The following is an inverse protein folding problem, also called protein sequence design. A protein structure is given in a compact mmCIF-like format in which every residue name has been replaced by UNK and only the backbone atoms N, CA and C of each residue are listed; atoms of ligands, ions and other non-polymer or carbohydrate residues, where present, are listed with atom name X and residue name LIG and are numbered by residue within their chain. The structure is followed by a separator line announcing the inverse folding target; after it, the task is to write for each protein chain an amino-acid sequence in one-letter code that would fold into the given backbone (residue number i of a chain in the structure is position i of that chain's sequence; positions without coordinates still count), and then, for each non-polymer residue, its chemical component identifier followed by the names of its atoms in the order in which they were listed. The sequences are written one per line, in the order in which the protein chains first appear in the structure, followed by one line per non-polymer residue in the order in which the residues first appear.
data_IF_065857013052
#
_entry.id   IF_065857013052
#
_cell.length_a   1.000
_cell.length_b   1.000
_cell.length_c   1.000
_cell.angle_alpha   90.00
_cell.angle_beta   90.00
_cell.angle_gamma   90.00
#
_symmetry.space_group_name_H-M   'P 1'
#
loop_
_entity.id
_entity.type
_entity.pdbx_description
1 polymer ?
#
# COMPACT_ATOMS: atom_id res chain seq x y z
N UNK A 1 -27.43 -58.89 -36.91
CA UNK A 1 -26.53 -57.88 -37.19
C UNK A 1 -26.58 -56.85 -35.93
N UNK A 2 -25.89 -56.87 -35.34
CA UNK A 2 -25.35 -56.28 -33.68
C UNK A 2 -24.73 -55.13 -34.00
N UNK A 3 -24.10 -54.36 -33.97
CA UNK A 3 -23.40 -53.31 -33.57
C UNK A 3 -23.83 -51.92 -33.02
N UNK A 4 -23.57 -52.26 -31.61
CA UNK A 4 -23.71 -51.05 -30.47
C UNK A 4 -22.75 -50.33 -30.58
N UNK A 5 -22.49 -49.08 -31.30
CA UNK A 5 -21.59 -48.35 -30.62
C UNK A 5 -21.72 -47.37 -29.38
N UNK A 6 -20.81 -48.08 -28.55
CA UNK A 6 -20.73 -46.82 -26.97
C UNK A 6 -19.45 -46.35 -27.12
N UNK A 7 -19.72 -45.22 -27.70
CA UNK A 7 -18.38 -43.63 -27.67
C UNK A 7 -18.76 -43.32 -26.45
N UNK A 8 -17.60 -43.79 -25.25
CA UNK A 8 -17.24 -42.91 -23.72
C UNK A 8 -17.24 -41.64 -24.20
N UNK A 9 -17.51 -40.63 -23.24
CA UNK A 9 -17.25 -39.43 -23.36
C UNK A 9 -16.31 -38.79 -22.41
N UNK A 10 -15.18 -38.65 -22.49
CA UNK A 10 -13.67 -38.45 -21.79
C UNK A 10 -13.70 -36.95 -21.27
N UNK A 11 -14.87 -36.61 -19.87
CA UNK A 11 -14.71 -35.03 -19.41
C UNK A 11 -13.40 -35.10 -18.51
N UNK A 12 -12.64 -34.22 -19.54
CA UNK A 12 -11.45 -33.93 -18.52
C UNK A 12 -11.64 -32.94 -17.76
N UNK A 13 -11.90 -33.07 -16.31
CA UNK A 13 -12.05 -31.92 -15.47
C UNK A 13 -10.43 -31.69 -15.47
N UNK A 14 -10.42 -30.38 -15.68
CA UNK A 14 -9.41 -29.56 -15.34
C UNK A 14 -9.69 -29.54 -13.72
N UNK A 15 -9.24 -29.17 -12.80
CA UNK A 15 -8.93 -28.97 -11.90
C UNK A 15 -8.61 -28.22 -11.70
N UNK A 16 -8.86 -26.86 -11.99
CA UNK A 16 -8.83 -25.65 -11.43
C UNK A 16 -8.26 -25.78 -9.65
N UNK A 17 -6.94 -25.93 -9.73
CA UNK A 17 -6.58 -25.55 -8.35
C UNK A 17 -6.29 -23.69 -7.86
N UNK A 18 -7.52 -23.31 -7.51
CA UNK A 18 -7.36 -22.21 -6.86
C UNK A 18 -7.03 -22.49 -5.50
N UNK A 19 -5.71 -22.59 -5.12
CA UNK A 19 -5.29 -22.25 -3.69
C UNK A 19 -5.62 -20.81 -3.50
N UNK A 20 -6.49 -20.80 -2.43
CA UNK A 20 -7.34 -19.54 -1.59
C UNK A 20 -6.06 -18.87 -1.60
N UNK A 21 -5.67 -17.57 -1.48
CA UNK A 21 -5.14 -16.72 -1.41
C UNK A 21 -4.65 -16.60 0.37
N UNK A 22 -3.73 -16.68 0.95
CA UNK A 22 -3.53 -16.94 2.54
C UNK A 22 -3.95 -16.12 2.89
N UNK A 23 -5.02 -16.11 3.86
CA UNK A 23 -5.76 -15.14 4.72
C UNK A 23 -4.45 -14.06 5.62
N UNK A 24 -4.92 -12.89 5.21
CA UNK A 24 -3.97 -11.86 5.65
C UNK A 24 -4.22 -11.91 7.79
N UNK A 25 -3.17 -11.92 8.17
CA UNK A 25 -3.99 -11.46 9.45
C UNK A 25 -3.82 -10.42 10.12
N UNK A 26 -3.51 -9.63 9.30
CA UNK A 26 -4.35 -7.92 9.26
C UNK A 26 -5.63 -7.79 9.00
N UNK A 27 -6.60 -7.28 10.00
CA UNK A 27 -7.78 -7.20 10.04
C UNK A 27 -8.24 -6.52 8.99
N UNK A 28 -9.52 -6.65 8.18
CA UNK A 28 -10.47 -5.82 7.39
C UNK A 28 -10.80 -4.39 8.03
N UNK A 29 -10.63 -3.45 7.52
CA UNK A 29 -11.24 -2.34 8.01
C UNK A 29 -12.73 -1.39 7.54
N UNK A 30 -13.14 -0.62 8.17
CA UNK A 30 -14.56 -0.13 7.48
C UNK A 30 -14.11 1.26 6.59
N UNK A 31 -12.75 1.83 6.25
CA UNK A 31 -12.72 3.11 5.60
C UNK A 31 -13.18 2.82 4.33
N UNK A 32 -13.98 3.67 3.43
CA UNK A 32 -14.22 3.62 2.31
C UNK A 32 -13.27 4.54 1.45
N UNK A 33 -13.45 4.25 -0.05
CA UNK A 33 -12.62 4.37 -0.91
C UNK A 33 -14.02 5.62 -1.39
N UNK A 34 -13.14 7.07 -2.12
CA UNK A 34 -11.93 8.17 -2.04
C UNK A 34 -11.12 8.36 -0.78
N UNK A 35 -10.20 8.05 -0.76
CA UNK A 35 -9.29 7.94 0.47
C UNK A 35 -8.32 9.64 0.62
N UNK A 36 -8.55 10.49 0.87
CA UNK A 36 -7.68 11.60 1.13
C UNK A 36 -7.47 12.78 2.38
N UNK A 37 -6.65 12.00 2.95
CA UNK A 37 -6.72 12.07 4.46
C UNK A 37 -5.32 12.94 4.57
N UNK A 38 -4.93 13.74 5.29
CA UNK A 38 -3.56 14.51 5.56
C UNK A 38 -3.47 13.54 7.28
N UNK A 39 -2.60 13.02 7.33
CA UNK A 39 -2.01 12.02 8.69
C UNK A 39 -0.81 13.21 9.28
N UNK A 40 -1.48 13.79 10.34
CA UNK A 40 -0.61 14.49 11.55
C UNK A 40 -0.01 13.38 12.56
N UNK A 41 1.24 13.29 12.37
CA UNK A 41 2.33 12.15 13.30
C UNK A 41 1.87 12.02 14.57
N UNK A 42 2.00 13.17 15.32
CA UNK A 42 1.11 13.37 16.26
C UNK A 42 -0.26 13.51 16.93
N UNK A 43 -1.32 13.06 16.03
CA UNK A 43 -2.54 13.01 16.10
C UNK A 43 -3.18 11.35 15.86
N UNK A 44 -2.02 10.69 14.87
CA UNK A 44 -2.09 9.62 14.11
C UNK A 44 -2.39 8.85 15.42
N UNK A 45 -3.09 7.75 15.65
CA UNK A 45 -3.31 6.36 16.70
C UNK A 45 -3.12 5.27 15.60
N UNK A 46 -1.83 4.81 15.71
CA UNK A 46 -1.17 3.98 15.25
C UNK A 46 -1.58 2.45 16.27
N UNK A 47 -2.06 1.31 15.06
CA UNK A 47 -1.60 0.19 15.59
C UNK A 47 -0.67 -0.59 15.70
N UNK A 48 -0.42 -1.66 16.66
CA UNK A 48 0.58 -2.52 16.65
C UNK A 48 0.48 -4.08 15.51
N UNK A 49 0.98 -4.34 15.09
CA UNK A 49 0.98 -5.35 14.15
C UNK A 49 1.10 -6.73 14.91
N UNK A 50 -0.23 -7.78 14.79
CA UNK A 50 -1.09 -8.44 15.37
C UNK A 50 -0.12 -9.65 15.17
N UNK A 51 0.70 -9.91 13.91
CA UNK A 51 1.19 -11.44 13.78
C UNK A 51 2.85 -10.64 12.52
N UNK A 52 3.33 -11.78 12.44
CA UNK A 52 5.09 -11.63 11.88
C UNK A 52 4.64 -11.54 10.41
N UNK A 53 5.34 -10.21 9.75
CA UNK A 53 5.31 -9.82 8.07
C UNK A 53 6.35 -10.64 7.16
N UNK A 54 6.32 -11.42 6.31
CA UNK A 54 7.50 -11.42 5.97
C UNK A 54 7.80 -10.55 5.08
N UNK A 55 8.96 -9.81 5.30
CA UNK A 55 9.67 -8.60 4.25
C UNK A 55 9.32 -7.48 5.05
N UNK A 56 8.97 -7.44 6.38
CA UNK A 56 9.26 -6.36 7.56
C UNK A 56 9.55 -5.71 7.44
N UNK A 57 11.27 -6.24 8.18
CA UNK A 57 12.78 -5.52 7.89
C UNK A 57 13.10 -4.58 6.66
N UNK A 58 12.48 -4.93 5.88
CA UNK A 58 12.77 -4.21 4.94
C UNK A 58 12.04 -2.42 4.81
N UNK A 59 11.18 -2.53 5.90
CA UNK A 59 10.06 -1.15 5.71
C UNK A 59 10.68 0.24 6.65
N UNK A 60 11.48 -0.34 7.67
CA UNK A 60 11.28 0.71 8.88
C UNK A 60 12.76 0.52 9.27
N UNK A 61 13.56 1.18 8.14
CA UNK A 61 15.02 1.46 9.03
C UNK A 61 15.72 0.25 9.76
N UNK A 62 15.33 -1.01 9.51
CA UNK A 62 15.59 -2.16 10.30
C UNK A 62 14.87 -2.63 11.91
N UNK A 63 13.99 -0.63 12.27
CA UNK A 63 13.52 -0.86 13.21
C UNK A 63 12.65 -2.01 13.87
N UNK A 64 12.32 -2.86 14.88
CA UNK A 64 11.65 -3.89 15.17
C UNK A 64 9.79 -2.74 15.38
N UNK A 65 10.13 -2.00 15.07
CA UNK A 65 8.55 -0.81 15.54
C UNK A 65 7.62 -1.61 14.52
N UNK A 66 6.42 -1.95 14.54
CA UNK A 66 5.48 -2.85 14.16
C UNK A 66 3.99 -1.93 14.24
N UNK A 67 4.38 -0.66 13.83
CA UNK A 67 3.34 0.09 14.09
C UNK A 67 2.71 0.70 12.56
N UNK A 68 0.98 0.31 12.44
CA UNK A 68 0.95 0.71 11.19
C UNK A 68 -0.39 1.76 11.15
N UNK A 69 -0.72 2.46 10.52
CA UNK A 69 -2.54 2.82 10.03
C UNK A 69 -3.07 2.28 9.06
N UNK A 70 -4.39 1.54 9.03
CA UNK A 70 -4.93 0.70 8.34
C UNK A 70 -5.69 1.57 7.73
N UNK A 71 -5.50 1.49 5.66
CA UNK A 71 -5.95 2.08 4.71
C UNK A 71 -7.25 1.48 4.08
N UNK A 72 -8.29 2.03 2.98
CA UNK A 72 -9.29 1.29 2.90
C UNK A 72 -8.43 -0.13 2.15
N UNK A 73 -9.69 -1.53 2.24
CA UNK A 73 -9.09 -2.84 1.30
C UNK A 73 -9.22 -2.83 0.07
N UNK A 74 -8.44 -3.89 -0.28
CA UNK A 74 -8.37 -3.96 -2.46
C UNK A 74 -8.45 -5.48 -2.36
N UNK A 75 -9.70 -6.21 -2.30
CA UNK A 75 -10.05 -7.43 -2.61
C UNK A 75 -9.41 -8.13 -0.74
N UNK A 76 -8.35 -9.22 -1.56
CA UNK A 76 -7.41 -9.79 -0.70
C UNK A 76 -6.00 -9.24 -0.19
N UNK A 77 -6.07 -8.04 -1.19
CA UNK A 77 -4.94 -7.32 -0.70
C UNK A 77 -5.31 -6.00 0.63
N UNK A 78 -4.09 -6.19 1.76
CA UNK A 78 -3.89 -5.01 2.62
C UNK A 78 -3.41 -3.97 2.11
N UNK A 79 -3.86 -2.74 2.95
CA UNK A 79 -2.88 -1.58 2.07
C UNK A 79 -2.93 -0.85 3.79
N UNK A 80 -1.70 -0.06 4.05
CA UNK A 80 -1.61 0.49 5.26
C UNK A 80 0.05 1.06 4.99
N UNK A 81 -0.48 2.35 5.90
CA UNK A 81 0.67 3.30 6.04
C UNK A 81 1.39 2.84 6.91
N UNK A 82 2.82 2.89 6.96
CA UNK A 82 4.03 2.68 7.94
C UNK A 82 4.86 3.92 8.14
N UNK A 83 4.78 4.49 9.59
CA UNK A 83 5.79 5.88 9.41
C UNK A 83 7.09 5.31 9.96
N UNK A 84 8.12 6.29 9.04
CA UNK A 84 9.39 6.06 8.63
C UNK A 84 9.78 6.84 9.76
N UNK A 85 10.47 6.10 11.36
CA UNK A 85 10.62 7.08 12.56
C UNK A 85 12.25 7.19 12.43
N UNK A 86 13.17 7.18 11.21
CA UNK A 86 14.92 7.09 11.10
C UNK A 86 14.57 8.22 10.19
N UNK A 87 15.77 8.98 10.01
CA UNK A 87 16.55 9.66 8.96
C UNK A 87 16.37 11.42 9.82
N UNK A 88 16.60 12.02 9.25
CA UNK A 88 16.69 13.48 9.54
C UNK A 88 14.84 14.28 8.57
N UNK A 89 14.38 13.47 8.87
CA UNK A 89 12.64 13.97 8.40
C UNK A 89 11.43 14.28 9.68
N UNK A 90 11.02 15.29 9.15
CA UNK A 90 9.92 15.65 10.20
C UNK A 90 8.98 14.62 10.29
N UNK A 91 8.50 14.42 8.64
CA UNK A 91 7.86 12.93 8.75
C UNK A 91 7.58 12.32 7.79
N UNK A 92 7.58 10.78 7.66
CA UNK A 92 7.34 10.18 5.85
C UNK A 92 6.71 9.09 6.35
N UNK A 93 5.63 8.94 5.67
CA UNK A 93 4.56 7.23 5.44
C UNK A 93 5.00 6.65 4.62
N UNK A 94 4.65 5.56 4.38
CA UNK A 94 5.43 4.75 3.51
C UNK A 94 3.48 3.87 3.51
N UNK A 95 3.22 4.08 1.78
CA UNK A 95 2.28 3.06 1.83
C UNK A 95 2.69 1.55 1.76
N UNK A 96 2.18 0.42 2.22
CA UNK A 96 2.65 -0.60 1.50
C UNK A 96 1.66 -1.67 1.78
N UNK A 97 1.65 -2.39 0.68
CA UNK A 97 0.78 -3.85 0.33
C UNK A 97 1.41 -5.07 1.26
N UNK A 98 0.11 -5.86 1.54
CA UNK A 98 0.19 -7.03 2.24
C UNK A 98 -0.64 -8.19 1.34
N UNK A 99 -0.01 -9.00 0.97
CA UNK A 99 -1.06 -10.33 0.35
C UNK A 99 -0.60 -11.08 1.05
N UNK A 100 -1.53 -12.05 1.87
CA UNK A 100 -1.53 -13.05 3.48
C UNK A 100 -0.65 -12.31 4.26
N UNK A 101 0.60 -12.91 4.61
CA UNK A 101 1.22 -12.10 5.52
C UNK A 101 2.94 -11.99 4.83
N UNK A 102 2.78 -11.20 3.76
CA UNK A 102 3.72 -10.62 3.35
C UNK A 102 3.87 -9.57 2.16
N UNK A 103 4.66 -8.83 2.84
CA UNK A 103 4.98 -7.16 1.93
C UNK A 103 5.29 -7.94 0.85
N UNK A 104 4.34 -7.04 -0.32
CA UNK A 104 4.82 -7.36 -1.77
C UNK A 104 5.36 -6.27 -2.35
N UNK A 105 4.77 -5.17 -1.83
CA UNK A 105 5.20 -3.55 -2.22
C UNK A 105 5.12 -2.52 -1.42
N UNK A 106 6.01 -1.43 -1.85
CA UNK A 106 5.88 0.14 -1.04
C UNK A 106 5.98 0.98 -1.61
N UNK A 107 5.82 2.19 -0.88
CA UNK A 107 5.95 3.61 -1.82
C UNK A 107 6.06 4.75 -0.59
N UNK A 108 6.94 5.87 -1.22
CA UNK A 108 6.81 6.93 -0.16
C UNK A 108 4.97 7.77 -0.73
N UNK A 109 4.74 8.06 -0.04
CA UNK A 109 3.36 9.04 -0.36
C UNK A 109 2.96 9.82 0.53
N UNK A 110 3.53 10.55 1.58
CA UNK A 110 3.30 11.33 2.53
C UNK A 110 4.21 12.12 3.25
N UNK A 111 4.64 13.14 3.22
CA UNK A 111 6.15 13.62 4.53
C UNK A 111 5.86 15.04 4.37
N UNK A 112 7.17 15.40 5.22
CA UNK A 112 7.59 17.24 4.81
C UNK A 112 8.82 16.58 4.96
N UNK A 113 9.51 17.60 3.77
CA UNK A 113 10.74 17.21 4.32
C UNK A 113 11.28 18.94 3.87
N UNK A 114 12.78 19.00 4.23
CA UNK A 114 13.53 20.30 3.72
C UNK A 114 15.08 20.20 4.47
N UNK A 115 15.92 20.25 3.46
CA UNK A 115 17.46 20.41 4.73
C UNK A 115 17.27 21.20 5.28
N UNK A 116 18.16 20.68 6.84
CA UNK A 116 18.39 21.31 8.07
C UNK A 116 18.79 22.87 7.24
N UNK A 117 19.93 22.88 6.78
CA UNK A 117 20.50 24.21 6.44
C UNK A 117 19.64 25.53 5.34
N UNK A 118 18.39 24.97 5.03
CA UNK A 118 17.75 25.72 4.23
C UNK A 118 16.29 25.16 4.80
N UNK A 119 15.41 25.96 5.17
CA UNK A 119 14.27 26.00 6.36
C UNK A 119 13.18 26.97 4.88
N UNK A 120 13.78 27.52 4.13
CA UNK A 120 13.38 28.47 3.22
C UNK A 120 12.39 27.56 2.16
N UNK A 121 13.06 26.02 1.63
CA UNK A 121 12.21 25.19 0.92
C UNK A 121 11.61 23.96 1.32
N UNK A 122 10.76 23.42 1.31
CA UNK A 122 9.93 22.54 1.81
C UNK A 122 9.41 21.68 1.51
N UNK A 123 9.73 20.29 0.85
CA UNK A 123 8.83 19.70 -0.08
C UNK A 123 7.52 19.08 0.80
N UNK A 124 6.48 19.56 0.60
CA UNK A 124 5.10 18.68 1.14
C UNK A 124 4.78 17.57 0.25
N UNK A 125 4.78 16.18 0.57
CA UNK A 125 4.31 15.42 -0.45
C UNK A 125 2.82 14.81 0.30
N UNK A 126 1.95 13.92 -0.82
CA UNK A 126 0.45 13.88 0.00
C UNK A 126 0.15 13.04 -0.77
N UNK A 127 -0.89 12.09 -0.45
CA UNK A 127 -1.48 10.64 -1.59
C UNK A 127 -3.06 11.47 -1.47
N UNK A 128 -3.78 10.21 -2.35
CA UNK A 128 -5.05 9.98 -2.43
C UNK A 128 -5.11 8.97 -3.08
N UNK A 129 -6.58 8.03 -2.98
CA UNK A 129 -6.38 6.81 -3.52
C UNK A 129 -8.44 6.73 -4.43
N UNK A 130 -8.45 7.08 -5.75
CA UNK A 130 -9.57 7.14 -5.54
C UNK A 130 -10.71 5.70 -5.53
N UNK A 131 -12.03 5.96 -6.27
CA UNK A 131 -12.59 4.20 -6.31
C UNK A 131 -12.06 3.47 -6.69
N UNK A 132 -11.46 3.34 -7.42
CA UNK A 132 -10.97 2.43 -8.63
C UNK A 132 -9.40 2.03 -8.41
N UNK A 133 -9.38 2.27 -6.92
CA UNK A 133 -7.89 2.27 -6.44
C UNK A 133 -6.46 3.28 -7.15
N UNK A 134 -6.94 4.05 -8.13
CA UNK A 134 -5.58 4.67 -8.71
C UNK A 134 -5.38 5.29 -7.19
N UNK A 135 -3.47 5.23 -7.23
CA UNK A 135 -2.95 6.16 -5.97
C UNK A 135 -2.26 7.49 -6.78
N UNK A 136 -2.49 8.52 -6.22
CA UNK A 136 -2.24 9.82 -7.15
C UNK A 136 -0.93 10.27 -6.01
N UNK A 137 0.32 10.64 -6.14
CA UNK A 137 1.25 11.15 -5.38
C UNK A 137 1.47 12.49 -5.56
N UNK A 138 1.26 13.31 -4.94
CA UNK A 138 2.20 14.86 -5.19
C UNK A 138 3.02 15.08 -4.49
N UNK A 139 3.90 15.46 -4.92
CA UNK A 139 4.66 16.39 -4.21
C UNK A 139 4.99 18.07 -4.27
N UNK A 140 5.27 19.04 -3.48
CA UNK A 140 4.75 20.34 -3.68
C UNK A 140 6.01 20.86 -3.05
N UNK A 141 6.33 21.81 -3.44
CA UNK A 141 7.85 22.67 -2.87
C UNK A 141 7.37 23.93 -2.96
N UNK A 142 7.48 24.02 -1.56
CA UNK A 142 7.33 25.71 -0.83
C UNK A 142 7.94 26.44 -0.50
N UNK A 143 8.00 27.86 -0.84
CA UNK A 143 9.30 28.34 -1.29
C UNK A 143 8.83 29.96 -1.01
N UNK A 144 9.24 30.39 -0.25
CA UNK A 144 8.13 31.82 0.71
C UNK A 144 7.16 32.04 0.43
N UNK A 145 6.55 30.81 1.19
CA UNK A 145 4.97 30.62 1.30
C UNK A 145 4.41 29.97 0.52
N UNK A 146 4.96 30.15 -0.89
CA UNK A 146 4.32 30.09 -2.20
C UNK A 146 4.66 28.61 -2.68
N UNK A 147 3.53 27.92 -3.17
CA UNK A 147 3.72 25.89 -2.88
C UNK A 147 3.52 25.91 -4.78
N UNK A 148 4.93 25.54 -5.62
CA UNK A 148 4.51 25.17 -6.70
C UNK A 148 4.99 23.54 -6.99
N UNK A 149 4.00 22.81 -7.79
CA UNK A 149 4.15 21.33 -8.09
C UNK A 149 5.56 21.27 -8.54
N UNK A 150 6.19 20.20 -7.85
CA UNK A 150 7.70 19.18 -8.11
C UNK A 150 7.17 18.15 -8.99
N UNK A 151 6.17 17.49 -8.64
CA UNK A 151 5.75 15.80 -8.99
C UNK A 151 4.72 15.74 -8.87
N UNK A 152 4.13 14.72 -9.94
CA UNK A 152 3.00 14.30 -9.79
C UNK A 152 3.55 12.63 -10.27
N UNK A 153 3.41 11.59 -9.32
CA UNK A 153 3.02 10.31 -10.09
C UNK A 153 2.00 9.31 -9.25
N UNK A 154 1.39 8.79 -10.55
CA UNK A 154 0.15 7.94 -10.13
C UNK A 154 0.50 6.25 -10.36
N UNK A 155 0.16 5.46 -9.67
CA UNK A 155 0.21 4.20 -9.25
C UNK A 155 -1.11 3.20 -9.32
N UNK A 156 -1.35 2.31 -10.02
CA UNK A 156 -2.51 1.44 -10.16
C UNK A 156 -1.97 -0.05 -9.19
N UNK A 157 -2.83 -0.41 -8.21
CA UNK A 157 -2.66 -1.56 -7.61
C UNK A 157 -3.40 -2.28 -8.08
N UNK A 158 -2.61 -3.71 -7.94
CA UNK A 158 -2.75 -4.62 -8.62
C UNK A 158 -3.45 -5.87 -7.91
N UNK A 159 -4.64 -6.53 -8.10
CA UNK A 159 -5.31 -7.67 -7.62
C UNK A 159 -3.85 -8.70 -6.67
N UNK A 160 -2.99 -8.69 -7.43
CA UNK A 160 -1.46 -9.25 -6.90
C UNK A 160 -0.64 -8.17 -5.51
N UNK A 161 -1.53 -7.80 -5.26
CA UNK A 161 -0.26 -6.56 -4.41
C UNK A 161 0.47 -5.72 -5.09
N UNK A 162 1.25 -5.71 -6.32
CA UNK A 162 2.00 -5.05 -6.68
C UNK A 162 1.10 -3.82 -7.17
N UNK A 163 2.26 -2.72 -7.54
CA UNK A 163 2.22 -1.14 -7.55
C UNK A 163 2.74 -0.80 -8.65
N UNK A 164 1.80 -0.85 -10.08
CA UNK A 164 2.49 -0.74 -11.16
C UNK A 164 2.51 1.31 -11.88
N UNK A 165 3.33 1.77 -11.63
CA UNK A 165 3.45 2.85 -12.13
C UNK A 165 2.69 3.46 -13.81
N UNK A 166 1.80 4.98 -13.70
CA UNK A 166 1.20 4.88 -14.68
C UNK A 166 1.61 6.33 -15.27
#
# INVERSE_FOLDING_TARGET
MKHLFTGILCMLLLAVSSRAAAQSCLPTNTLKLPYNQKHEPDKVVLKNLPCAIKGWSNLACGEDDKRYLPLPGFGTVRVILIPLDCGDFEYRWYLATIVGNKLVDKQYVEGLWFEPDNDEEKEHTRFSIDAMYKITIVTEVEKKGKRTLKSQTVYQLQPNGKLTKR
#
